data_IF_034419054803
#
_entry.id   IF_034419054803
#
_cell.length_a   1.000
_cell.length_b   1.000
_cell.length_c   1.000
_cell.angle_alpha   90.00
_cell.angle_beta   90.00
_cell.angle_gamma   90.00
#
_symmetry.space_group_name_H-M   'P 1'
#
loop_
_entity.id
_entity.type
_entity.pdbx_description
1 polymer ?
#
# COMPACT_ATOMS: atom_id res chain seq x y z
N UNK A 1 -23.88 -11.83 -30.72
CA UNK A 1 -24.27 -10.89 -29.62
C UNK A 1 -24.20 -9.18 -29.58
N UNK A 2 -25.31 -8.83 -29.48
CA UNK A 2 -25.98 -7.41 -29.75
C UNK A 2 -25.03 -6.24 -29.29
N UNK A 3 -24.90 -5.06 -29.53
CA UNK A 3 -23.80 -4.02 -28.73
C UNK A 3 -24.57 -3.87 -27.56
N UNK A 4 -25.80 -3.41 -27.52
CA UNK A 4 -26.38 -3.46 -26.21
C UNK A 4 -26.05 -4.46 -25.03
N UNK A 5 -25.61 -5.99 -25.67
CA UNK A 5 -25.45 -7.15 -24.54
C UNK A 5 -24.06 -6.83 -24.27
N UNK A 6 -22.97 -6.08 -25.36
CA UNK A 6 -21.83 -5.52 -24.65
C UNK A 6 -21.59 -4.36 -23.97
N UNK A 7 -22.34 -3.40 -24.33
CA UNK A 7 -22.60 -2.57 -23.49
C UNK A 7 -23.13 -3.04 -21.70
N UNK A 8 -23.91 -3.35 -21.32
CA UNK A 8 -24.36 -3.68 -20.06
C UNK A 8 -23.45 -4.75 -19.11
N UNK A 9 -22.84 -5.20 -20.24
CA UNK A 9 -21.40 -6.90 -19.50
C UNK A 9 -20.23 -5.98 -19.08
N UNK A 10 -19.92 -4.63 -19.98
CA UNK A 10 -18.95 -3.65 -19.30
C UNK A 10 -19.61 -2.71 -18.40
N UNK A 11 -20.65 -2.53 -17.94
CA UNK A 11 -21.55 -1.52 -17.08
C UNK A 11 -21.49 -2.52 -15.79
N UNK A 12 -21.64 -3.92 -15.64
CA UNK A 12 -21.35 -5.19 -14.70
C UNK A 12 -20.16 -5.22 -14.54
N UNK A 13 -19.40 -5.22 -15.44
CA UNK A 13 -17.52 -5.14 -14.92
C UNK A 13 -17.53 -3.50 -14.53
N UNK A 14 -17.72 -3.04 -14.66
CA UNK A 14 -17.61 -1.67 -14.24
C UNK A 14 -17.99 -1.27 -12.50
N UNK A 15 -19.13 -1.84 -12.90
CA UNK A 15 -20.05 -1.71 -11.32
C UNK A 15 -20.11 -2.79 -10.67
N UNK A 16 -19.06 -3.43 -10.86
CA UNK A 16 -18.11 -4.64 -9.46
C UNK A 16 -16.86 -3.50 -9.19
N UNK A 17 -17.45 -3.21 -8.36
CA UNK A 17 -15.96 -2.32 -7.56
C UNK A 17 -15.30 -3.11 -7.64
N UNK A 18 -14.13 -3.39 -8.01
CA UNK A 18 -12.74 -3.47 -7.67
C UNK A 18 -12.92 -1.89 -7.18
N UNK A 19 -12.54 -2.84 -5.39
CA UNK A 19 -11.93 -2.02 -4.85
C UNK A 19 -10.86 -1.48 -5.33
N UNK A 20 -10.87 -0.38 -5.65
CA UNK A 20 -9.40 0.38 -6.05
C UNK A 20 -8.60 -0.26 -4.32
N UNK A 21 -8.44 -0.67 -4.22
CA UNK A 21 -7.27 -1.29 -3.08
C UNK A 21 -6.83 0.46 -2.88
N UNK A 22 -6.50 1.51 -2.32
CA UNK A 22 -6.03 2.44 -1.60
C UNK A 22 -4.54 1.81 -1.74
N UNK A 23 -3.69 2.47 -3.07
CA UNK A 23 -2.01 2.34 -2.15
C UNK A 23 -1.38 3.57 -1.79
N UNK A 24 -1.10 3.09 -0.49
CA UNK A 24 -0.35 4.65 0.20
C UNK A 24 1.10 4.34 0.32
N UNK A 25 1.53 5.11 -0.49
CA UNK A 25 3.39 4.73 -0.49
C UNK A 25 4.03 5.68 0.79
N UNK A 26 4.62 5.32 1.48
CA UNK A 26 5.54 5.80 2.50
C UNK A 26 6.69 6.07 2.61
N UNK A 27 8.02 7.16 3.16
CA UNK A 27 9.34 6.61 3.03
C UNK A 27 9.44 7.36 4.26
N UNK A 28 10.35 6.37 4.78
CA UNK A 28 10.98 6.12 6.24
C UNK A 28 12.36 6.93 6.91
N UNK A 29 12.35 7.87 6.66
CA UNK A 29 13.76 8.65 7.11
C UNK A 29 13.97 8.68 8.42
N UNK A 30 14.24 7.35 9.16
CA UNK A 30 14.12 7.50 10.77
C UNK A 30 15.31 7.07 11.28
N UNK A 31 15.89 6.78 12.73
CA UNK A 31 16.69 5.70 13.19
C UNK A 31 16.16 4.28 13.17
N UNK A 32 17.29 3.59 12.63
CA UNK A 32 16.49 1.96 13.66
C UNK A 32 15.73 2.10 14.25
N UNK A 33 15.99 2.08 15.58
CA UNK A 33 15.48 2.27 17.05
C UNK A 33 13.30 2.66 16.92
N UNK A 34 13.64 3.56 15.98
CA UNK A 34 12.31 4.20 15.99
C UNK A 34 11.43 3.08 14.49
N UNK A 35 11.43 2.62 13.70
CA UNK A 35 11.76 1.87 12.86
C UNK A 35 10.07 1.09 13.02
N UNK A 36 10.35 0.23 14.47
CA UNK A 36 9.33 -1.03 14.65
C UNK A 36 7.93 0.24 14.87
N UNK A 37 8.12 0.97 15.94
CA UNK A 37 7.05 2.32 16.29
C UNK A 37 6.38 2.78 14.82
N UNK A 38 6.99 2.80 13.69
CA UNK A 38 6.83 4.06 12.97
C UNK A 38 5.66 2.84 12.00
N UNK A 39 6.53 1.61 11.96
CA UNK A 39 5.71 0.53 10.84
C UNK A 39 4.18 0.50 11.42
N UNK A 40 4.25 -0.11 13.03
CA UNK A 40 3.42 -0.17 13.33
C UNK A 40 1.70 0.55 13.83
N UNK A 41 2.24 2.29 13.65
CA UNK A 41 1.75 3.28 13.67
C UNK A 41 1.04 3.21 11.67
N UNK A 42 1.37 3.01 10.68
CA UNK A 42 1.49 2.93 9.31
C UNK A 42 0.22 1.65 9.36
N UNK A 43 0.83 0.89 10.00
CA UNK A 43 -0.10 -0.37 9.92
C UNK A 43 -1.37 -0.09 10.82
N UNK A 44 -1.37 0.63 11.69
CA UNK A 44 -3.04 1.06 12.59
C UNK A 44 -3.84 1.93 11.66
N UNK A 45 -2.77 3.10 10.95
CA UNK A 45 -3.46 3.95 10.36
C UNK A 45 -4.73 3.96 9.38
N UNK A 46 -4.77 3.01 8.39
CA UNK A 46 -6.12 2.52 7.41
C UNK A 46 -5.75 1.27 6.90
N UNK A 47 -6.52 0.68 8.08
CA UNK A 47 -6.83 -0.85 7.32
C UNK A 47 -7.33 -1.43 6.08
N UNK A 48 -8.31 -0.32 5.35
CA UNK A 48 -8.45 -0.75 3.71
C UNK A 48 -7.65 0.00 3.27
N UNK A 49 -6.03 -0.19 3.33
CA UNK A 49 -5.25 0.46 2.43
C UNK A 49 -4.05 -0.66 2.17
N UNK A 50 -3.49 -0.48 1.19
CA UNK A 50 -2.47 -1.73 0.88
C UNK A 50 -1.08 -0.38 0.98
N UNK A 51 -0.45 -0.54 2.43
CA UNK A 51 0.73 0.65 2.59
C UNK A 51 1.90 -0.22 1.86
N UNK A 52 2.67 0.49 0.75
CA UNK A 52 4.15 0.37 0.43
C UNK A 52 5.07 1.48 1.48
N UNK A 53 5.93 0.63 2.17
CA UNK A 53 6.71 1.44 3.08
C UNK A 53 8.22 1.26 2.40
N UNK A 54 8.86 2.25 1.93
CA UNK A 54 10.71 2.30 1.69
C UNK A 54 11.02 2.97 2.92
N UNK A 55 11.86 2.00 3.50
CA UNK A 55 12.82 2.26 4.71
C UNK A 55 14.17 3.28 3.85
N UNK A 56 14.59 4.06 4.58
CA UNK A 56 16.07 4.67 3.90
C UNK A 56 17.36 4.11 5.85
N UNK A 57 17.79 3.24 4.80
CA UNK A 57 18.84 2.65 5.35
C UNK A 57 20.91 3.55 5.50
N UNK A 58 21.39 3.77 6.26
CA UNK A 58 22.29 4.75 5.86
C UNK A 58 23.58 3.99 5.91
N UNK A 59 24.84 3.67 5.29
CA UNK A 59 25.93 3.02 5.78
C UNK A 59 26.00 2.88 7.22
N UNK A 60 26.64 1.47 7.62
CA UNK A 60 26.96 1.64 8.68
C UNK A 60 25.94 0.64 9.67
N UNK A 61 24.50 1.18 9.39
CA UNK A 61 23.79 0.79 10.42
C UNK A 61 23.10 -0.85 10.05
N UNK A 62 24.00 -1.24 8.83
CA UNK A 62 23.63 -2.82 8.64
C UNK A 62 24.99 -3.40 9.86
N UNK A 63 25.35 -3.22 10.27
CA UNK A 63 26.91 -3.39 11.36
C UNK A 63 26.40 -3.71 12.11
N UNK A 64 25.23 -2.67 12.61
CA UNK A 64 24.60 -3.13 14.51
C UNK A 64 23.65 -4.36 14.27
N UNK A 65 23.12 -4.64 13.04
CA UNK A 65 21.79 -5.86 13.31
C UNK A 65 22.56 -7.14 13.02
N UNK A 66 23.55 -7.35 12.63
CA UNK A 66 24.16 -8.68 13.03
C UNK A 66 24.48 -8.80 14.06
#
# INVERSE_FOLDING_TARGET
MRLNERLAKLERAAGGKLSQRRILHHVLNCAPAERPGRLAAIEASDPDVFHIVRVIVRPGEQALAA
#
